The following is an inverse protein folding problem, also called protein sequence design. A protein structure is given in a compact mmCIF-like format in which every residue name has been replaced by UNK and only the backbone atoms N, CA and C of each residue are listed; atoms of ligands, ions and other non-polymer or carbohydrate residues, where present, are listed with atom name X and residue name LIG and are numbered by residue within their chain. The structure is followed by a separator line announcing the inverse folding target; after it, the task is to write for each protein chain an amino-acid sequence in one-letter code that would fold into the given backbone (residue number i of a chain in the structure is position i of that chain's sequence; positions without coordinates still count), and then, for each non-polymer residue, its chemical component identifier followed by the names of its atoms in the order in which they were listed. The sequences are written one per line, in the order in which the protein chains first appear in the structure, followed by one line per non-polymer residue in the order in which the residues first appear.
data_IF_453957914617
#
_entry.id   IF_453957914617
#
_cell.length_a   1.000
_cell.length_b   1.000
_cell.length_c   1.000
_cell.angle_alpha   90.00
_cell.angle_beta   90.00
_cell.angle_gamma   90.00
#
_symmetry.space_group_name_H-M   'P 1'
#
loop_
_entity.id
_entity.type
_entity.pdbx_description
1 polymer ?
#
# COMPACT_ATOMS: atom_id res chain seq x y z
N UNK A 1 -2.26 -11.72 12.86
CA UNK A 1 -3.85 -11.94 12.97
C UNK A 1 -4.49 -13.16 12.77
N UNK A 2 -4.92 -12.85 11.24
CA UNK A 2 -5.35 -14.80 11.08
C UNK A 2 -4.84 -15.40 11.89
N UNK A 3 -3.83 -16.10 12.63
CA UNK A 3 -3.57 -16.91 13.07
C UNK A 3 -3.87 -17.00 14.46
N UNK A 4 -3.93 -15.79 15.07
CA UNK A 4 -4.66 -15.52 16.42
C UNK A 4 -6.03 -15.95 16.54
N UNK A 5 -6.94 -15.70 16.01
CA UNK A 5 -8.17 -15.99 15.98
C UNK A 5 -8.60 -17.16 15.26
N UNK A 6 -7.76 -18.29 14.56
CA UNK A 6 -7.54 -19.31 14.30
C UNK A 6 -7.36 -20.38 15.00
N UNK A 7 -5.98 -19.53 16.10
CA UNK A 7 -6.50 -20.00 17.71
C UNK A 7 -7.10 -19.96 18.65
N UNK A 8 -8.18 -19.22 18.47
CA UNK A 8 -9.40 -19.47 19.29
C UNK A 8 -9.33 -17.62 20.44
N UNK A 9 -8.79 -16.86 19.51
CA UNK A 9 -8.48 -15.30 20.19
C UNK A 9 -9.64 -14.61 19.84
N UNK A 10 -10.49 -14.13 20.85
CA UNK A 10 -11.97 -13.28 20.37
C UNK A 10 -11.69 -12.14 19.19
N UNK A 11 -12.61 -12.11 18.55
CA UNK A 11 -12.76 -10.74 18.12
C UNK A 11 -13.90 -10.41 16.88
N UNK A 12 -14.32 -9.62 16.76
CA UNK A 12 -15.99 -9.08 16.51
C UNK A 12 -15.89 -9.08 15.04
N UNK A 13 -14.99 -8.12 14.37
CA UNK A 13 -14.45 -7.88 12.79
C UNK A 13 -12.99 -8.25 12.55
N UNK A 14 -12.66 -8.04 11.76
CA UNK A 14 -11.10 -8.59 11.04
C UNK A 14 -11.33 -7.98 10.09
N UNK A 15 -10.24 -6.84 10.33
CA UNK A 15 -9.57 -6.53 8.37
C UNK A 15 -8.70 -6.28 8.06
N UNK A 16 -7.48 -6.72 7.35
CA UNK A 16 -6.55 -7.28 6.61
C UNK A 16 -6.53 -6.33 5.24
N UNK A 17 -4.81 -6.20 5.10
CA UNK A 17 -4.51 -5.63 4.15
C UNK A 17 -4.25 -6.65 2.64
N UNK A 18 -4.82 -8.01 2.75
CA UNK A 18 -4.93 -9.25 2.02
C UNK A 18 -6.14 -9.85 2.20
N UNK A 19 -6.50 -9.65 1.08
CA UNK A 19 -8.00 -10.58 1.06
C UNK A 19 -7.98 -11.65 1.22
N UNK A 20 -6.71 -12.64 0.97
CA UNK A 20 -6.89 -14.43 0.89
C UNK A 20 -7.06 -13.94 2.30
N UNK A 21 -6.46 -13.64 3.23
CA UNK A 21 -6.30 -13.81 4.81
C UNK A 21 -8.50 -14.01 5.08
N UNK A 22 -9.42 -12.61 4.82
CA UNK A 22 -10.21 -12.24 5.30
C UNK A 22 -11.10 -13.85 4.38
N UNK A 23 -11.03 -14.00 3.25
CA UNK A 23 -11.67 -15.51 2.44
C UNK A 23 -11.05 -16.66 3.31
N UNK A 24 -9.96 -16.83 3.73
CA UNK A 24 -9.40 -18.15 4.53
C UNK A 24 -10.70 -17.90 6.03
N UNK A 25 -10.82 -17.07 6.81
CA UNK A 25 -11.67 -17.02 7.82
C UNK A 25 -13.44 -17.59 7.27
N UNK A 26 -13.70 -17.27 6.45
CA UNK A 26 -15.27 -18.16 5.40
C UNK A 26 -15.38 -19.17 5.12
N UNK A 27 -14.41 -19.34 4.73
CA UNK A 27 -13.73 -20.87 4.15
C UNK A 27 -13.51 -21.68 5.47
N UNK A 28 -13.26 -20.99 6.52
CA UNK A 28 -12.86 -22.34 8.02
C UNK A 28 -14.56 -22.41 8.65
N UNK A 29 -15.31 -21.74 8.01
CA UNK A 29 -16.83 -20.96 8.64
C UNK A 29 -16.44 -20.14 10.45
N UNK A 30 -15.21 -19.29 9.96
CA UNK A 30 -14.85 -18.69 11.30
C UNK A 30 -15.73 -17.17 10.97
N UNK A 31 -15.72 -17.02 9.87
CA UNK A 31 -16.65 -15.19 9.72
C UNK A 31 -17.75 -15.89 8.78
N UNK A 32 -18.77 -14.90 8.61
CA UNK A 32 -19.73 -15.17 8.26
C UNK A 32 -20.21 -14.19 6.79
N UNK A 33 -19.27 -13.23 6.71
CA UNK A 33 -19.52 -12.62 5.82
C UNK A 33 -17.89 -12.07 5.46
N UNK A 34 -17.37 -11.80 3.79
CA UNK A 34 -16.50 -10.67 4.14
C UNK A 34 -16.60 -9.57 2.95
N UNK A 35 -15.85 -8.61 2.39
CA UNK A 35 -16.10 -7.75 1.91
C UNK A 35 -15.03 -6.90 1.76
N UNK A 36 -14.24 -7.06 0.49
CA UNK A 36 -13.57 -5.36 0.50
C UNK A 36 -13.91 -4.28 0.70
N UNK A 37 -13.33 -3.64 1.60
CA UNK A 37 -13.53 -1.97 1.96
C UNK A 37 -12.36 -0.85 1.63
N UNK A 38 -11.51 -0.98 1.07
CA UNK A 38 -10.52 -0.63 0.67
C UNK A 38 -9.59 -1.17 -0.72
N UNK A 39 -9.01 -0.49 -1.34
CA UNK A 39 -7.52 -0.41 -2.23
C UNK A 39 -6.29 0.48 -1.67
N UNK A 40 -5.73 0.21 -2.18
CA UNK A 40 -4.36 1.14 -1.89
C UNK A 40 -3.61 1.17 -3.10
N UNK A 41 -2.69 2.09 -3.60
CA UNK A 41 -1.95 1.93 -4.69
C UNK A 41 -0.56 2.56 -4.52
N UNK A 42 0.50 2.02 -5.34
CA UNK A 42 1.48 2.69 -5.73
C UNK A 42 1.75 4.20 -6.02
N UNK A 43 2.59 4.60 -5.33
CA UNK A 43 3.03 6.10 -5.48
C UNK A 43 4.92 6.30 -5.84
N UNK A 44 5.46 6.84 -5.78
CA UNK A 44 6.49 7.60 -6.15
C UNK A 44 6.57 8.19 -4.75
N UNK A 45 7.83 8.54 -3.99
CA UNK A 45 8.47 9.83 -3.32
C UNK A 45 9.38 10.36 -3.66
N UNK A 46 9.32 11.63 -4.14
CA UNK A 46 10.89 12.10 -4.41
C UNK A 46 10.79 13.55 -3.98
N UNK A 47 12.24 14.17 -3.68
CA UNK A 47 12.27 15.57 -3.67
C UNK A 47 11.21 16.58 -4.82
N UNK A 48 10.78 17.10 -4.48
CA UNK A 48 10.20 18.61 -5.14
C UNK A 48 10.81 18.90 -6.28
N UNK A 49 12.19 19.52 -6.31
CA UNK A 49 13.20 19.74 -6.81
C UNK A 49 13.45 18.82 -8.31
N UNK A 50 12.96 17.50 -7.92
CA UNK A 50 13.46 16.61 -8.91
C UNK A 50 12.17 16.54 -9.88
N UNK A 51 10.93 17.43 -9.91
CA UNK A 51 10.25 17.43 -10.73
C UNK A 51 9.23 16.82 -11.34
N UNK A 52 9.06 15.29 -10.71
CA UNK A 52 8.71 14.13 -10.79
C UNK A 52 7.32 14.17 -11.23
N UNK A 53 6.88 14.17 -12.27
CA UNK A 53 5.47 14.23 -13.09
C UNK A 53 4.83 12.05 -13.19
N UNK A 54 3.28 11.78 -12.94
CA UNK A 54 3.14 10.67 -13.92
C UNK A 54 3.18 10.02 -14.92
N UNK A 55 3.01 10.75 -15.93
CA UNK A 55 3.90 10.84 -17.17
C UNK A 55 5.62 10.40 -17.54
N UNK A 56 6.17 11.14 -16.32
CA UNK A 56 7.65 11.08 -16.22
C UNK A 56 8.08 9.86 -15.51
N UNK A 57 7.25 9.36 -14.87
CA UNK A 57 8.17 8.42 -13.79
C UNK A 57 9.00 6.97 -14.71
N UNK A 58 8.30 6.68 -15.51
CA UNK A 58 9.02 5.31 -16.07
C UNK A 58 10.11 5.89 -17.22
N UNK A 59 10.28 6.63 -17.80
CA UNK A 59 11.35 7.41 -17.87
C UNK A 59 12.78 7.34 -16.68
N UNK A 60 12.16 8.04 -15.61
CA UNK A 60 12.91 8.80 -14.53
C UNK A 60 13.60 7.29 -14.13
N UNK A 61 12.81 6.61 -13.76
CA UNK A 61 12.79 4.97 -13.15
C UNK A 61 13.69 4.17 -14.05
N UNK A 62 14.16 4.30 -15.44
CA UNK A 62 14.55 3.68 -16.50
C UNK A 62 16.16 4.29 -16.39
N UNK A 63 16.41 6.13 -16.16
CA UNK A 63 17.30 6.48 -15.99
C UNK A 63 18.49 6.03 -15.00
N UNK A 64 19.21 5.42 -15.65
CA UNK A 64 20.33 4.44 -14.49
C UNK A 64 21.07 5.31 -13.85
N UNK A 65 21.52 6.72 -13.43
CA UNK A 65 21.78 7.63 -12.89
C UNK A 65 21.09 7.31 -11.26
N UNK A 66 19.63 6.75 -11.37
CA UNK A 66 18.92 7.34 -10.55
C UNK A 66 18.49 5.98 -9.91
N UNK A 67 18.86 6.49 -8.42
CA UNK A 67 18.88 5.64 -7.32
C UNK A 67 17.37 5.45 -6.99
N UNK A 68 17.52 4.21 -6.61
CA UNK A 68 15.85 3.41 -6.22
C UNK A 68 15.87 3.05 -5.08
N UNK A 69 15.26 3.86 -3.65
CA UNK A 69 14.34 2.66 -2.81
C UNK A 69 13.09 2.10 -2.93
N UNK A 70 13.63 0.75 -2.07
CA UNK A 70 12.48 -0.19 -2.59
C UNK A 70 11.87 -0.77 -1.06
N UNK A 71 10.88 -1.19 -0.39
CA UNK A 71 10.75 -2.08 0.46
C UNK A 71 11.47 -3.47 0.01
N UNK A 72 11.44 -4.20 0.83
CA UNK A 72 12.34 -5.70 0.89
C UNK A 72 11.29 -6.72 0.27
N UNK A 73 11.27 -7.44 -1.54
CA UNK A 73 10.56 -7.97 -1.73
C UNK A 73 10.26 -9.67 -0.80
N UNK A 74 9.04 -10.20 -0.84
CA UNK A 74 9.05 -11.43 -0.13
C UNK A 74 9.02 -11.46 1.35
N UNK A 75 9.33 -9.98 1.68
CA UNK A 75 9.35 -9.85 2.71
C UNK A 75 7.60 -8.84 3.59
N UNK A 76 7.89 -8.00 2.53
CA UNK A 76 6.87 -6.95 2.49
C UNK A 76 6.30 -6.71 1.06
N UNK A 77 4.80 -7.10 1.71
CA UNK A 77 4.06 -6.58 0.18
C UNK A 77 4.38 -5.63 -0.59
N UNK A 78 4.85 -4.55 0.10
CA UNK A 78 5.40 -3.49 -0.86
C UNK A 78 6.30 -3.87 -1.74
N UNK A 79 7.04 -4.23 -1.41
CA UNK A 79 8.01 -4.87 -2.02
C UNK A 79 8.35 -5.77 -3.27
N UNK A 80 6.44 -6.93 -3.14
CA UNK A 80 6.35 -7.20 -3.93
C UNK A 80 5.48 -6.94 -4.66
N UNK A 81 4.59 -5.75 -4.48
CA UNK A 81 4.09 -4.75 -5.30
C UNK A 81 4.95 -4.19 -6.33
N UNK A 82 6.26 -3.40 -5.61
CA UNK A 82 6.96 -3.01 -6.41
C UNK A 82 7.94 -3.81 -7.54
N UNK A 83 7.85 -5.59 -6.99
CA UNK A 83 8.32 -6.34 -8.21
C UNK A 83 7.33 -6.48 -9.54
N UNK A 84 6.10 -6.39 -9.37
CA UNK A 84 4.72 -6.30 -10.38
C UNK A 84 5.17 -5.17 -11.23
N UNK A 85 5.23 -4.10 -10.62
CA UNK A 85 5.04 -2.99 -11.43
C UNK A 85 6.57 -2.95 -12.18
N UNK A 86 7.91 -3.08 -11.90
CA UNK A 86 8.52 -3.54 -12.87
C UNK A 86 8.56 -4.48 -14.01
N UNK A 87 7.57 -5.65 -13.59
CA UNK A 87 7.27 -6.60 -14.39
C UNK A 87 6.54 -6.27 -15.42
N UNK A 88 5.34 -5.36 -15.13
CA UNK A 88 4.74 -4.62 -16.17
C UNK A 88 5.32 -3.44 -17.18
N UNK A 89 6.67 -2.74 -16.49
CA UNK A 89 7.23 -1.66 -17.25
C UNK A 89 8.38 -2.54 -18.19
N UNK A 90 8.75 -4.39 -17.90
CA UNK A 90 9.72 -5.03 -19.32
C UNK A 90 8.14 -5.12 -20.31
N UNK A 91 7.07 -4.56 -20.18
CA UNK A 91 6.03 -5.72 -21.03
C UNK A 91 6.47 -4.51 -22.45
N UNK A 92 6.92 -3.40 -22.12
CA UNK A 92 7.20 -2.00 -22.78
C UNK A 92 8.89 -2.10 -23.32
N UNK A 93 9.04 -2.14 -22.24
CA UNK A 93 10.89 -2.02 -21.87
C UNK A 93 11.44 -3.37 -21.44
N UNK A 94 12.22 -4.44 -22.58
CA UNK A 94 12.19 -5.67 -22.77
C UNK A 94 13.49 -5.66 -21.48
N UNK A 95 13.92 -6.16 -20.37
CA UNK A 95 14.64 -6.74 -19.96
C UNK A 95 14.77 -5.59 -18.41
N UNK A 96 13.89 -4.81 -18.61
CA UNK A 96 14.02 -3.42 -17.65
C UNK A 96 13.82 -4.25 -16.22
N UNK A 97 12.75 -5.38 -15.78
CA UNK A 97 12.45 -5.89 -14.48
C UNK A 97 13.65 -5.89 -13.72
N UNK A 98 14.54 -6.71 -14.60
CA UNK A 98 15.79 -7.38 -14.12
C UNK A 98 16.79 -6.35 -13.73
N UNK A 99 16.82 -5.18 -14.35
CA UNK A 99 18.05 -4.05 -14.20
C UNK A 99 17.39 -2.78 -13.19
N UNK A 100 16.15 -2.93 -13.03
CA UNK A 100 15.82 -1.98 -12.07
C UNK A 100 15.73 -2.98 -11.10
N UNK A 101 15.39 -4.05 -10.62
CA UNK A 101 15.74 -5.00 -9.34
C UNK A 101 17.46 -4.57 -8.94
N UNK A 102 18.02 -5.40 -9.73
CA UNK A 102 19.37 -5.34 -9.63
C UNK A 102 20.31 -3.60 -9.08
N UNK A 103 19.77 -2.71 -9.44
CA UNK A 103 19.53 -1.49 -9.03
C UNK A 103 19.03 -0.56 -7.62
N UNK A 104 18.02 -0.99 -8.06
CA UNK A 104 17.19 -0.97 -6.41
C UNK A 104 17.93 -1.05 -5.11
N UNK A 105 18.13 0.20 -4.13
CA UNK A 105 18.45 -0.20 -2.89
C UNK A 105 17.36 -0.75 -2.06
N UNK A 106 17.16 -1.63 -1.32
CA UNK A 106 16.10 -2.09 -0.33
C UNK A 106 16.64 -1.35 0.97
N UNK A 107 15.26 -0.95 1.08
CA UNK A 107 15.24 0.10 2.56
C UNK A 107 14.22 -1.43 3.77
N UNK A 108 14.99 -1.78 4.42
CA UNK A 108 14.83 -2.53 5.44
C UNK A 108 14.04 -1.66 6.78
N UNK A 109 12.53 -2.54 6.67
CA UNK A 109 11.72 -1.85 7.79
C UNK A 109 12.37 -3.36 9.02
N UNK A 110 11.98 -2.75 10.19
CA UNK A 110 12.01 -4.04 11.15
C UNK A 110 10.68 -4.53 11.21
N UNK A 111 10.35 -5.78 11.27
CA UNK A 111 9.49 -6.21 12.01
C UNK A 111 8.50 -5.81 12.76
N UNK A 112 7.05 -5.48 12.36
CA UNK A 112 6.65 -5.33 13.41
C UNK A 112 6.58 -3.51 13.36
N UNK A 113 6.84 -2.59 12.66
CA UNK A 113 7.07 -1.52 11.79
C UNK A 113 8.29 -0.79 12.49
N UNK A 114 8.42 0.43 12.53
CA UNK A 114 9.15 1.13 13.14
C UNK A 114 8.71 1.40 14.87
N UNK A 115 10.10 1.04 15.55
CA UNK A 115 9.84 1.40 17.01
C UNK A 115 9.38 2.83 17.40
N UNK A 116 8.90 2.97 18.76
CA UNK A 116 8.77 4.44 19.23
C UNK A 116 9.59 4.87 19.21
N UNK A 117 9.97 6.65 18.71
CA UNK A 117 11.33 7.40 19.22
C UNK A 117 12.37 6.98 17.73
N UNK A 118 12.05 5.80 16.96
CA UNK A 118 12.71 5.74 15.68
C UNK A 118 12.65 6.18 14.44
N UNK A 119 13.84 6.88 13.73
CA UNK A 119 12.85 7.70 12.51
C UNK A 119 12.61 6.50 11.18
N UNK A 120 12.10 7.09 10.58
CA UNK A 120 11.72 6.07 9.42
C UNK A 120 12.77 6.22 8.29
N UNK A 121 12.74 4.88 8.19
CA UNK A 121 13.74 4.08 7.14
C UNK A 121 14.03 4.86 5.80
N UNK A 122 12.62 5.40 5.41
CA UNK A 122 12.18 5.56 4.22
C UNK A 122 12.52 6.95 4.12
N UNK A 123 12.39 7.92 4.83
CA UNK A 123 12.70 9.31 5.12
C UNK A 123 13.99 9.43 5.23
N UNK A 124 14.13 8.67 5.79
CA UNK A 124 16.00 8.84 6.30
C UNK A 124 17.02 8.96 4.89
N UNK A 125 16.46 7.45 3.97
CA UNK A 125 16.99 7.12 2.98
C UNK A 125 17.14 8.46 1.82
N UNK A 126 15.97 9.23 1.80
CA UNK A 126 15.89 10.04 1.11
C UNK A 126 16.46 11.42 1.28
N UNK A 127 16.97 11.72 2.99
CA UNK A 127 17.05 13.02 3.28
C UNK A 127 18.90 12.67 3.18
N UNK A 128 18.98 11.59 3.51
CA UNK A 128 20.44 11.04 3.71
C UNK A 128 21.16 11.25 2.08
N UNK A 129 20.21 11.06 1.00
CA UNK A 129 20.44 10.87 -0.20
C UNK A 129 20.95 9.54 -0.73
N UNK A 130 20.97 8.36 -0.07
CA UNK A 130 21.57 7.16 -0.31
C UNK A 130 20.20 7.04 -1.61
N UNK A 131 18.86 6.98 -1.98
CA UNK A 131 18.72 7.45 -2.94
C UNK A 131 18.13 8.55 -3.57
N UNK A 132 17.36 8.93 -4.46
CA UNK A 132 16.92 10.05 -5.49
C UNK A 132 15.23 9.97 -5.30
N UNK A 133 14.72 8.33 -5.30
CA UNK A 133 13.28 8.79 -4.96
C UNK A 133 12.70 6.95 -4.36
N UNK A 134 11.61 6.91 -3.82
CA UNK A 134 11.64 5.72 -3.58
C UNK A 134 9.59 5.36 -3.73
N UNK A 135 9.75 4.07 -4.02
CA UNK A 135 8.29 3.45 -3.90
C UNK A 135 7.75 3.02 -3.15
N UNK A 136 6.51 3.53 -2.35
CA UNK A 136 5.45 3.59 -1.36
C UNK A 136 4.12 3.43 -1.89
N UNK A 137 3.26 3.02 -0.75
CA UNK A 137 1.84 3.48 -0.93
C UNK A 137 1.70 4.98 -0.75
N UNK A 138 0.53 5.10 -1.79
CA UNK A 138 0.13 5.96 -1.80
C UNK A 138 -0.63 6.72 -0.57
N UNK A 139 -1.24 5.71 0.10
CA UNK A 139 -1.82 6.06 1.90
C UNK A 139 -0.64 6.92 2.52
N UNK A 140 0.78 6.82 2.33
CA UNK A 140 1.90 7.44 3.11
C UNK A 140 1.44 8.74 2.78
N UNK A 141 1.02 9.33 2.12
CA UNK A 141 1.36 10.68 1.87
C UNK A 141 1.20 11.54 2.75
N UNK A 142 -0.06 12.01 3.73
CA UNK A 142 0.17 12.27 4.70
C UNK A 142 1.73 12.39 6.02
N UNK A 143 1.64 11.07 5.83
CA UNK A 143 3.48 11.07 6.93
C UNK A 143 4.15 11.56 6.26
N UNK A 144 4.53 11.08 4.90
CA UNK A 144 5.28 11.96 4.22
C UNK A 144 5.83 13.21 4.23
N UNK A 145 4.10 14.11 3.37
CA UNK A 145 4.12 15.15 4.10
C UNK A 145 4.81 16.39 5.44
N UNK A 146 4.53 15.14 6.56
CA UNK A 146 4.55 15.57 8.05
C UNK A 146 6.53 15.63 7.71
N UNK A 147 7.22 14.65 7.66
CA UNK A 147 8.60 14.19 7.57
C UNK A 147 9.38 14.72 6.63
N UNK A 148 8.61 15.11 5.45
CA UNK A 148 9.70 15.68 4.16
C UNK A 148 8.77 16.23 3.51
N UNK A 149 8.77 17.80 4.19
CA UNK A 149 7.99 18.94 3.54
C UNK A 149 8.20 19.23 2.35
N UNK A 150 9.56 19.06 1.85
CA UNK A 150 10.27 19.17 0.06
C UNK A 150 9.60 18.35 -0.25
N UNK A 151 9.33 16.89 0.32
CA UNK A 151 8.97 16.16 -0.68
C UNK A 151 7.20 16.10 -1.56
N UNK A 152 7.22 15.30 -2.31
CA UNK A 152 6.27 15.16 -3.23
C UNK A 152 5.67 13.49 -3.76
N UNK A 153 4.79 13.21 -3.52
CA UNK A 153 4.22 11.55 -3.64
C UNK A 153 3.39 11.60 -5.11
N UNK A 154 4.22 10.83 -5.99
CA UNK A 154 3.06 10.71 -7.13
C UNK A 154 2.89 9.42 -7.81
N UNK A 155 1.62 9.46 -8.06
CA UNK A 155 1.33 7.66 -8.48
C UNK A 155 1.97 7.79 -9.81
N UNK A 156 1.68 6.50 -9.68
CA UNK A 156 2.36 5.86 -11.06
C UNK A 156 0.74 5.49 -12.03
N UNK A 157 1.25 5.51 -13.39
CA UNK A 157 0.07 5.61 -14.27
C UNK A 157 -0.81 4.43 -14.05
N UNK A 158 -2.31 4.12 -14.31
CA UNK A 158 -3.05 3.55 -14.16
C UNK A 158 -2.86 1.98 -14.76
N UNK A 159 -2.07 2.37 -15.97
CA UNK A 159 -1.79 0.96 -16.51
C UNK A 159 -0.69 0.12 -15.87
N UNK A 160 -0.08 1.22 -14.76
CA UNK A 160 1.21 0.47 -13.86
C UNK A 160 0.44 0.20 -12.14
N UNK A 161 -0.35 0.73 -12.04
CA UNK A 161 -0.71 0.74 -10.62
C UNK A 161 -1.22 -0.49 -10.31
N UNK A 162 -0.82 -0.88 -9.21
CA UNK A 162 -0.84 -2.28 -8.31
C UNK A 162 -0.78 -1.56 -6.75
N UNK A 163 -1.77 -2.48 -6.21
CA UNK A 163 -1.65 -2.69 -4.63
C UNK A 163 -2.57 -3.03 -4.09
N UNK A 164 -2.61 -3.30 -2.19
CA UNK A 164 -3.39 -4.65 -2.26
C UNK A 164 -4.84 -4.18 -1.84
N UNK A 165 -5.65 -5.30 -1.77
CA UNK A 165 -7.01 -5.07 -1.59
C UNK A 165 -7.22 -5.76 -0.36
N UNK A 166 -7.69 -4.54 0.45
CA UNK A 166 -8.22 -4.67 1.72
C UNK A 166 -9.86 -5.26 1.69
N UNK A 167 -9.95 -6.06 2.50
CA UNK A 167 -11.05 -7.21 2.91
C UNK A 167 -11.30 -7.03 4.67
N UNK A 168 -12.55 -7.27 4.66
CA UNK A 168 -13.07 -6.99 5.99
C UNK A 168 -13.46 -8.78 5.78
N UNK A 169 -14.01 -9.02 7.65
CA UNK A 169 -14.65 -9.91 7.71
C UNK A 169 -15.14 -9.75 9.10
N UNK A 170 -16.95 -10.71 9.24
CA UNK A 170 -17.62 -10.23 10.05
C UNK A 170 -17.28 -11.68 10.88
N UNK A 171 -16.57 -11.61 12.12
CA UNK A 171 -17.03 -12.80 12.82
C UNK A 171 -18.15 -13.97 13.23
N UNK A 172 -18.63 -15.19 13.42
CA UNK A 172 -19.54 -15.76 13.67
C UNK A 172 -20.00 -15.48 15.15
N UNK A 173 -19.02 -15.31 15.82
CA UNK A 173 -19.40 -15.43 17.50
C UNK A 173 -18.80 -13.95 18.05
N UNK A 174 -19.19 -12.51 17.34
CA UNK A 174 -18.76 -11.40 17.18
C UNK A 174 -19.92 -10.67 17.55
N UNK A 175 -19.64 -9.90 18.82
CA UNK A 175 -20.93 -8.21 18.41
C UNK A 175 -21.91 -8.37 17.79
N UNK A 176 -23.17 -7.87 17.41
CA UNK A 176 -23.87 -7.66 16.64
C UNK A 176 -23.62 -6.10 15.95
N UNK A 177 -22.81 -5.38 16.10
CA UNK A 177 -22.46 -4.16 16.16
C UNK A 177 -21.00 -4.47 15.11
N UNK A 178 -20.25 -5.48 15.31
CA UNK A 178 -19.55 -5.72 14.22
C UNK A 178 -20.18 -5.53 12.32
N UNK A 179 -21.22 -6.31 12.35
CA UNK A 179 -21.46 -5.66 10.67
C UNK A 179 -22.15 -4.41 10.80
N UNK A 180 -23.01 -3.98 11.85
CA UNK A 180 -22.76 -2.28 11.96
C UNK A 180 -21.55 -1.52 11.20
N UNK A 181 -20.54 -1.82 12.13
CA UNK A 181 -19.42 -1.41 11.30
C UNK A 181 -19.15 -1.54 10.63
N UNK A 182 -19.07 -2.93 10.02
CA UNK A 182 -18.74 -3.59 8.18
C UNK A 182 -19.58 -2.45 7.38
N UNK A 183 -20.84 -1.99 7.45
CA UNK A 183 -21.50 -1.54 6.51
C UNK A 183 -21.40 0.07 6.60
N UNK A 184 -20.78 0.31 7.72
CA UNK A 184 -20.48 1.81 7.97
C UNK A 184 -19.14 2.14 7.07
N UNK A 185 -18.19 1.68 7.25
CA UNK A 185 -16.97 1.03 6.96
C UNK A 185 -17.30 1.13 5.41
N UNK A 186 -18.09 0.59 4.77
CA UNK A 186 -18.53 0.73 3.16
C UNK A 186 -19.28 1.77 2.92
N UNK A 187 -19.81 2.50 3.79
CA UNK A 187 -20.84 3.78 3.47
C UNK A 187 -19.92 4.61 2.42
N UNK A 188 -20.41 5.81 1.75
CA UNK A 188 -19.77 7.02 1.72
C UNK A 188 -19.38 7.63 2.88
N UNK A 189 -19.34 8.23 4.25
CA UNK A 189 -18.63 8.49 4.74
C UNK A 189 -17.57 8.01 5.33
N UNK A 190 -18.03 6.29 5.33
CA UNK A 190 -16.47 5.52 5.67
C UNK A 190 -15.87 5.79 4.64
N UNK A 191 -16.08 5.57 3.17
CA UNK A 191 -15.13 5.84 2.35
C UNK A 191 -14.51 6.91 1.62
N UNK A 192 -15.16 8.39 2.22
CA UNK A 192 -14.77 9.54 2.31
C UNK A 192 -13.59 9.35 3.35
N UNK A 193 -13.69 9.36 4.29
CA UNK A 193 -12.71 8.99 5.37
C UNK A 193 -11.18 8.29 5.02
N UNK A 194 -11.72 7.16 4.71
CA UNK A 194 -10.63 6.28 4.05
C UNK A 194 -9.84 6.96 3.03
N UNK A 195 -10.81 7.70 2.24
CA UNK A 195 -9.69 8.21 0.62
C UNK A 195 -9.18 9.55 1.42
N UNK A 196 -9.65 10.20 2.59
CA UNK A 196 -8.41 11.36 3.23
C UNK A 196 -7.32 10.63 3.68
N UNK A 197 -7.20 9.74 4.05
CA UNK A 197 -6.09 8.21 4.32
C UNK A 197 -5.18 8.13 3.28
N UNK A 198 -5.73 8.12 1.79
CA UNK A 198 -5.02 8.31 0.61
C UNK A 198 -5.22 7.02 0.25
N UNK A 199 -6.47 6.36 0.72
CA UNK A 199 -7.17 5.03 0.19
C UNK A 199 -8.11 4.85 -0.95
N UNK A 200 -7.56 4.30 -2.46
CA UNK A 200 -9.14 3.93 -3.05
C UNK A 200 -10.29 3.47 -2.70
N UNK A 201 -11.14 4.14 -2.68
CA UNK A 201 -12.48 3.85 -2.57
C UNK A 201 -13.04 2.27 -3.33
N UNK A 202 -13.78 1.99 -2.92
CA UNK A 202 -14.39 0.79 -2.88
C UNK A 202 -15.63 0.55 -4.05
N UNK A 203 -16.61 1.68 -3.00
CA UNK A 203 -18.26 2.51 -3.27
C UNK A 203 -18.04 3.07 -4.79
N UNK A 204 -19.47 2.88 -5.78
CA UNK A 204 -19.16 3.52 -6.86
C UNK A 204 -19.54 5.30 -6.42
N UNK A 205 -18.92 5.79 -7.86
CA UNK A 205 -19.25 7.10 -7.26
C UNK A 205 -20.91 7.48 -7.37
N UNK A 206 -21.22 8.14 -6.41
CA UNK A 206 -23.00 8.82 -6.48
C UNK A 206 -23.24 9.37 -7.68
N UNK A 207 -23.76 8.86 -8.56
CA UNK A 207 -23.69 9.72 -9.64
C UNK A 207 -24.71 11.30 -9.33
N UNK A 208 -23.60 12.61 -9.58
CA UNK A 208 -24.90 13.62 -8.81
C UNK A 208 -25.98 13.94 -9.74
N UNK A 209 -26.56 14.21 -8.88
CA UNK A 209 -27.98 14.63 -9.42
C UNK A 209 -28.07 15.88 -9.43
#
# INVERSE_FOLDING_TARGET
MRERIEHGEQADLFASADIGHARMLVEQGRATVMAMFARNSICVLAPEGLGLTEAAIVDKLLDTATRIGISTPKVDPLGDYTVEVYRRISQEHAGAAGDLMARSTVIEVPPGGPRPGAGDAFADALQDGRVDLEILYCSGRDRFARLLPTATMTPFPPGLQVGPEYALAVLKNGDPLAAELALYMLSPEGQATLARFGFVSVSLPLRGR
#
